data_IF_662674649697
#
_entry.id   IF_662674649697
#
_cell.length_a   1.000
_cell.length_b   1.000
_cell.length_c   1.000
_cell.angle_alpha   90.00
_cell.angle_beta   90.00
_cell.angle_gamma   90.00
#
_symmetry.space_group_name_H-M   'P 1'
#
loop_
_entity.id
_entity.type
_entity.pdbx_description
1 polymer ?
#
# COMPACT_ATOMS: atom_id res chain seq x y z
N UNK A 1 -3.81 12.69 5.41
CA UNK A 1 -3.61 11.65 5.34
C UNK A 1 -3.53 11.70 7.28
N UNK A 2 -2.88 12.31 7.44
CA UNK A 2 -3.15 12.63 9.24
C UNK A 2 -4.79 12.97 10.40
N UNK A 3 -5.30 13.87 9.66
CA UNK A 3 -6.33 13.71 9.94
C UNK A 3 -7.40 13.07 10.21
N UNK A 4 -7.11 12.04 8.95
CA UNK A 4 -8.24 10.52 8.84
C UNK A 4 -7.82 9.50 9.68
N UNK A 5 -6.54 9.33 10.04
CA UNK A 5 -6.24 8.54 10.93
C UNK A 5 -6.62 9.09 12.66
N UNK A 6 -6.68 10.12 13.23
CA UNK A 6 -6.82 10.76 13.87
C UNK A 6 -8.34 10.76 14.41
N UNK A 7 -8.80 10.96 13.73
CA UNK A 7 -10.82 10.94 13.65
C UNK A 7 -11.00 9.66 13.56
N UNK A 8 -10.17 8.76 12.31
CA UNK A 8 -10.99 6.69 12.97
C UNK A 8 -10.84 6.42 14.38
N UNK A 9 -9.37 7.10 14.85
CA UNK A 9 -8.74 6.55 16.14
C UNK A 9 -9.88 7.02 16.78
N UNK A 10 -10.48 8.41 16.93
CA UNK A 10 -11.42 9.16 17.59
C UNK A 10 -12.90 8.61 17.43
N UNK A 11 -13.57 7.80 16.68
CA UNK A 11 -14.63 6.81 16.58
C UNK A 11 -14.40 5.70 16.35
N UNK A 12 -13.26 5.30 16.99
CA UNK A 12 -13.62 3.53 17.18
C UNK A 12 -13.30 2.63 16.04
N UNK A 13 -12.75 3.48 15.04
CA UNK A 13 -13.08 3.08 13.11
C UNK A 13 -11.86 2.40 13.32
N UNK A 14 -11.50 0.63 12.90
CA UNK A 14 -10.29 0.03 12.68
C UNK A 14 -9.64 0.51 11.34
N UNK A 15 -8.46 1.13 11.41
CA UNK A 15 -7.91 1.47 10.25
C UNK A 15 -6.71 0.19 9.33
N UNK A 16 -6.99 0.13 8.63
CA UNK A 16 -6.01 -1.66 7.98
C UNK A 16 -5.73 -1.30 6.77
N UNK A 17 -4.36 -1.39 6.54
CA UNK A 17 -2.95 -1.46 5.84
C UNK A 17 -3.15 -3.15 5.39
N UNK A 18 -2.77 -3.14 3.90
CA UNK A 18 -2.82 -5.03 3.39
C UNK A 18 -1.60 -4.43 2.47
N UNK A 19 -0.90 -5.33 2.41
CA UNK A 19 0.22 -5.54 1.44
C UNK A 19 0.55 -7.32 0.88
N UNK A 20 0.72 -6.89 -0.33
CA UNK A 20 0.61 -8.37 -0.87
C UNK A 20 2.00 -8.86 -1.14
N UNK A 21 2.64 -7.78 -1.30
CA UNK A 21 4.15 -8.23 -1.58
C UNK A 21 4.80 -7.54 -0.84
N UNK A 22 5.29 -8.73 0.15
CA UNK A 22 6.35 -8.64 1.14
C UNK A 22 7.47 -8.57 0.91
N UNK A 23 8.40 -7.56 0.88
CA UNK A 23 9.68 -7.42 1.07
C UNK A 23 10.82 -7.03 1.79
N UNK A 24 10.09 -7.17 2.76
CA UNK A 24 10.90 -6.52 4.47
C UNK A 24 11.58 -7.74 4.90
N UNK A 25 12.26 -7.78 5.95
CA UNK A 25 12.81 -8.07 6.75
C UNK A 25 12.55 -7.94 8.18
N UNK A 26 11.84 -7.58 8.89
CA UNK A 26 11.06 -6.43 9.51
C UNK A 26 11.37 -7.85 10.72
N UNK A 27 10.34 -8.89 10.31
CA UNK A 27 10.08 -9.73 11.73
C UNK A 27 11.21 -10.79 11.61
N UNK A 28 11.97 -11.05 10.17
CA UNK A 28 13.16 -11.82 10.16
C UNK A 28 14.04 -11.02 11.38
N UNK A 29 14.52 -10.19 11.34
CA UNK A 29 15.77 -9.12 12.07
C UNK A 29 15.07 -9.04 13.55
N UNK A 30 14.13 -8.60 14.06
CA UNK A 30 13.09 -9.31 14.92
C UNK A 30 13.26 -10.59 15.81
N UNK A 31 13.34 -11.91 15.44
CA UNK A 31 13.31 -12.58 15.68
C UNK A 31 14.89 -13.49 16.14
N UNK A 32 15.90 -12.18 15.55
CA UNK A 32 18.09 -12.32 15.62
C UNK A 32 17.38 -13.49 14.12
N UNK A 33 16.99 -13.33 13.21
CA UNK A 33 17.39 -14.24 12.01
C UNK A 33 18.05 -13.40 10.72
N UNK A 34 18.37 -14.64 10.02
CA UNK A 34 19.14 -13.55 8.61
C UNK A 34 19.30 -14.44 7.69
N UNK A 35 19.46 -13.45 6.37
CA UNK A 35 19.63 -14.71 5.05
C UNK A 35 18.10 -14.68 4.69
N UNK A 36 16.91 -14.64 5.22
CA UNK A 36 15.65 -15.16 5.22
C UNK A 36 14.50 -13.67 4.80
N UNK A 37 13.86 -13.62 4.15
CA UNK A 37 12.46 -12.32 4.01
C UNK A 37 11.30 -13.10 5.23
N UNK A 38 10.76 -11.43 5.11
CA UNK A 38 9.33 -11.86 5.99
C UNK A 38 8.61 -13.10 5.30
N UNK A 39 8.22 -12.84 3.93
CA UNK A 39 7.50 -13.52 3.16
C UNK A 39 7.84 -15.00 3.36
N UNK A 40 9.13 -15.34 2.90
CA UNK A 40 9.87 -17.05 2.93
C UNK A 40 9.66 -17.57 4.30
N UNK A 41 9.99 -16.70 5.35
CA UNK A 41 10.21 -17.64 6.65
C UNK A 41 8.35 -17.29 6.83
N UNK A 42 7.55 -16.76 6.61
CA UNK A 42 5.87 -16.99 7.24
C UNK A 42 5.28 -17.73 6.34
N UNK A 43 5.63 -17.87 5.29
CA UNK A 43 4.96 -18.93 4.29
C UNK A 43 5.69 -20.37 4.76
N UNK A 44 6.60 -20.24 5.15
CA UNK A 44 7.32 -22.18 5.52
C UNK A 44 6.62 -22.12 6.81
N UNK A 45 6.57 -21.52 7.88
CA UNK A 45 5.69 -21.53 9.37
C UNK A 45 4.07 -21.25 9.66
N UNK A 46 3.58 -20.37 8.75
CA UNK A 46 2.04 -20.16 8.96
C UNK A 46 1.33 -21.42 8.24
N UNK A 47 0.21 -21.82 8.63
CA UNK A 47 -0.78 -22.18 8.07
C UNK A 47 -2.03 -21.62 8.08
N UNK A 48 -3.26 -21.45 6.77
CA UNK A 48 -4.02 -20.89 6.57
C UNK A 48 -4.54 -20.43 7.25
N UNK A 49 -4.72 -19.41 8.02
CA UNK A 49 -5.79 -18.59 8.70
C UNK A 49 -4.86 -18.27 10.20
N UNK A 50 -3.71 -18.40 9.88
CA UNK A 50 -2.81 -18.21 10.91
C UNK A 50 -2.11 -16.96 10.32
N UNK A 51 -1.88 -16.05 11.76
CA UNK A 51 -0.58 -15.07 11.71
C UNK A 51 0.21 -14.53 12.95
N UNK A 52 0.97 -14.29 12.42
CA UNK A 52 2.56 -13.72 13.71
C UNK A 52 2.49 -12.16 13.76
N UNK A 53 2.88 -11.57 14.79
CA UNK A 53 2.78 -10.09 15.01
C UNK A 53 2.18 -9.52 16.59
N UNK A 54 2.30 -8.85 16.89
CA UNK A 54 3.01 -7.42 16.35
C UNK A 54 4.07 -7.33 16.23
N UNK A 55 4.63 -6.78 14.72
CA UNK A 55 6.63 -6.41 14.85
C UNK A 55 6.45 -4.97 14.53
N UNK A 56 6.82 -4.05 15.01
CA UNK A 56 7.40 -2.89 14.74
C UNK A 56 7.98 -2.83 12.96
N UNK A 57 7.51 -1.89 12.96
CA UNK A 57 7.93 -1.62 10.97
C UNK A 57 9.30 -0.66 11.16
N UNK A 58 9.87 -0.23 12.17
CA UNK A 58 11.20 0.25 12.64
C UNK A 58 10.83 1.92 11.45
N UNK A 59 12.30 2.58 11.10
CA UNK A 59 12.32 3.91 10.34
C UNK A 59 11.21 4.24 9.85
N UNK A 60 10.14 3.45 8.97
CA UNK A 60 8.67 3.88 8.23
C UNK A 60 7.73 4.33 9.32
N UNK A 61 7.95 3.54 10.23
CA UNK A 61 7.03 4.25 11.81
C UNK A 61 7.30 5.25 12.32
N UNK A 62 8.47 5.03 12.85
CA UNK A 62 9.19 6.63 13.33
C UNK A 62 8.64 8.26 12.41
N UNK A 63 8.73 7.30 11.11
CA UNK A 63 8.69 9.06 9.96
C UNK A 63 7.23 9.49 9.87
N UNK A 64 6.46 8.22 10.23
CA UNK A 64 4.98 8.70 10.12
C UNK A 64 4.52 9.15 11.62
N UNK A 65 4.94 8.46 12.93
CA UNK A 65 5.10 9.49 13.94
C UNK A 65 5.91 10.99 14.04
N UNK A 66 6.73 11.56 13.15
CA UNK A 66 7.36 12.56 13.34
C UNK A 66 6.49 13.40 12.37
N UNK A 67 5.96 12.94 11.14
CA UNK A 67 4.63 13.73 10.30
C UNK A 67 3.22 14.31 11.18
N UNK A 68 3.27 13.21 12.12
CA UNK A 68 2.07 13.66 13.04
C UNK A 68 1.81 14.87 14.14
N UNK A 69 3.20 14.69 14.64
CA UNK A 69 3.42 15.79 15.39
C UNK A 69 3.69 17.28 14.45
N UNK A 70 4.31 17.23 13.20
CA UNK A 70 4.65 18.24 12.66
C UNK A 70 3.34 18.71 12.13
N UNK A 71 2.06 18.23 12.15
CA UNK A 71 0.77 18.36 11.61
C UNK A 71 0.39 18.79 13.22
N UNK A 72 0.22 18.69 13.96
CA UNK A 72 -0.28 19.12 15.51
C UNK A 72 -1.07 17.79 15.30
N UNK A 73 -0.84 16.83 15.22
CA UNK A 73 -1.86 15.60 15.95
C UNK A 73 -1.00 14.78 16.85
N UNK A 74 -1.85 14.20 17.79
CA UNK A 74 -1.42 13.52 18.67
C UNK A 74 -0.97 12.26 18.67
N UNK A 75 0.49 11.66 18.39
CA UNK A 75 1.00 10.67 17.45
C UNK A 75 0.43 9.64 18.83
N UNK A 76 0.09 9.09 19.62
CA UNK A 76 -0.42 8.51 20.79
C UNK A 76 -0.98 7.17 20.02
N UNK A 77 -0.75 5.89 20.08
CA UNK A 77 -0.94 4.95 19.37
C UNK A 77 -1.32 4.80 18.24
N UNK A 78 -0.87 5.65 17.15
CA UNK A 78 -0.64 6.20 15.84
C UNK A 78 0.27 5.27 15.48
N UNK A 79 1.58 4.46 15.61
CA UNK A 79 2.55 3.88 15.27
C UNK A 79 1.94 2.85 14.86
N UNK A 80 1.95 2.25 13.48
CA UNK A 80 1.61 1.11 12.51
C UNK A 80 2.68 0.03 13.45
N UNK A 81 1.86 -0.84 13.26
CA UNK A 81 2.08 -2.48 14.03
C UNK A 81 1.84 -3.42 12.54
N UNK A 82 3.03 -4.13 12.30
CA UNK A 82 2.67 -5.28 10.87
C UNK A 82 2.61 -6.69 11.95
N UNK A 83 1.28 -7.30 11.01
CA UNK A 83 1.05 -8.74 11.33
C UNK A 83 1.09 -9.38 9.71
N UNK A 84 1.66 -10.86 9.90
CA UNK A 84 1.70 -11.32 8.59
C UNK A 84 0.67 -12.34 8.43
N UNK A 85 -0.31 -12.43 7.80
CA UNK A 85 -1.63 -13.25 7.93
C UNK A 85 -1.91 -14.21 6.60
N UNK A 86 -2.04 -15.65 6.44
CA UNK A 86 -1.72 -16.43 5.69
C UNK A 86 -2.84 -16.59 4.90
N UNK A 87 -3.75 -16.34 4.41
CA UNK A 87 -4.75 -16.78 3.75
C UNK A 87 -5.02 -17.54 2.71
N UNK A 88 -4.41 -18.15 2.29
CA UNK A 88 -3.99 -19.46 1.43
C UNK A 88 -2.81 -19.87 0.97
N UNK A 89 -2.23 -19.96 -0.70
CA UNK A 89 -0.94 -20.09 -0.63
C UNK A 89 -0.09 -18.73 -0.45
N UNK A 90 -0.67 -17.88 -0.36
CA UNK A 90 0.12 -16.64 0.06
C UNK A 90 0.24 -16.13 1.39
N UNK A 91 1.42 -15.23 1.76
CA UNK A 91 1.10 -14.34 2.93
C UNK A 91 1.15 -12.92 2.93
N UNK A 92 0.14 -12.51 3.73
CA UNK A 92 0.02 -10.87 3.14
C UNK A 92 0.56 -10.31 4.62
N UNK A 93 0.95 -8.91 4.60
CA UNK A 93 1.10 -7.97 5.50
C UNK A 93 -0.29 -7.21 5.62
N UNK A 94 -0.46 -7.41 7.22
CA UNK A 94 -1.80 -6.63 7.46
C UNK A 94 -0.70 -5.58 8.41
N UNK A 95 -1.25 -4.32 8.14
CA UNK A 95 -0.73 -3.24 8.47
C UNK A 95 -2.04 -2.47 9.73
N UNK A 96 -1.73 -2.09 11.08
CA UNK A 96 -2.84 -2.10 11.97
C UNK A 96 -2.05 -0.88 12.86
N UNK A 97 -2.94 0.73 13.01
CA UNK A 97 -1.95 1.25 14.61
C UNK A 97 -2.42 0.74 15.51
N UNK A 98 -1.40 0.97 16.49
CA UNK A 98 -1.33 0.62 18.01
C UNK A 98 -2.64 0.17 18.38
N UNK A 99 -3.62 1.62 18.44
CA UNK A 99 -4.67 1.89 19.07
C UNK A 99 -5.77 0.49 18.48
N UNK A 100 -5.47 0.12 17.32
CA UNK A 100 -6.09 -1.04 16.77
C UNK A 100 -5.94 -2.49 17.48
N UNK A 101 -4.66 -2.84 18.38
CA UNK A 101 -4.43 -4.00 18.68
C UNK A 101 -4.96 -4.53 19.51
N UNK A 102 -5.77 -4.31 20.43
CA UNK A 102 -7.14 -4.86 20.81
C UNK A 102 -7.93 -5.82 19.53
N UNK A 103 -8.14 -5.67 18.51
CA UNK A 103 -8.86 -5.94 17.71
C UNK A 103 -8.41 -6.68 16.93
N UNK A 104 -6.98 -6.83 17.09
CA UNK A 104 -6.24 -7.49 15.85
C UNK A 104 -6.89 -8.77 15.63
N UNK A 105 -7.03 -9.98 16.56
CA UNK A 105 -8.11 -10.91 16.35
C UNK A 105 -8.87 -11.19 15.01
N UNK A 106 -10.06 -9.98 15.11
CA UNK A 106 -10.98 -9.38 14.51
C UNK A 106 -10.36 -9.29 13.62
N UNK A 107 -9.35 -8.29 13.04
CA UNK A 107 -8.99 -7.66 11.74
C UNK A 107 -8.88 -8.68 11.19
N UNK A 108 -7.70 -10.03 12.08
CA UNK A 108 -7.15 -10.70 10.76
C UNK A 108 -8.42 -11.96 10.12
N UNK A 109 -9.34 -12.01 11.13
CA UNK A 109 -10.55 -12.51 10.68
C UNK A 109 -11.44 -12.04 9.62
N UNK A 110 -11.70 -10.42 9.43
CA UNK A 110 -11.73 -10.51 8.41
C UNK A 110 -11.27 -10.11 7.06
N UNK A 111 -10.20 -10.00 7.34
CA UNK A 111 -9.11 -9.71 6.23
C UNK A 111 -9.36 -11.53 5.71
N UNK A 112 -9.11 -12.00 6.08
CA UNK A 112 -9.38 -13.65 5.46
C UNK A 112 -10.44 -13.92 5.21
N UNK A 113 -11.53 -13.45 5.88
CA UNK A 113 -13.27 -13.90 5.36
C UNK A 113 -12.96 -13.25 3.54
N UNK A 114 -12.62 -12.01 3.55
CA UNK A 114 -13.25 -11.18 2.29
C UNK A 114 -11.78 -11.26 1.73
N UNK A 115 -10.71 -11.96 1.95
CA UNK A 115 -9.94 -12.69 0.73
C UNK A 115 -10.18 -13.56 -0.59
N UNK A 116 -10.13 -12.98 -1.63
CA UNK A 116 -10.47 -13.98 -2.51
C UNK A 116 -9.06 -13.82 -3.62
N UNK A 117 -8.48 -14.87 -3.69
CA UNK A 117 -6.83 -14.68 -4.64
C UNK A 117 -6.15 -14.19 -3.63
N UNK A 118 -5.66 -12.82 -4.31
CA UNK A 118 -4.42 -12.75 -3.55
C UNK A 118 -4.53 -11.21 -2.97
N UNK A 119 -5.86 -10.85 -2.48
CA UNK A 119 -6.00 -9.46 -1.96
C UNK A 119 -7.84 -9.83 -1.34
N UNK A 120 -7.99 -8.65 0.34
CA UNK A 120 -9.31 -8.49 -0.35
C UNK A 120 -10.31 -8.41 -1.43
N UNK A 121 -11.47 -8.49 -1.55
CA UNK A 121 -12.74 -8.09 -2.46
C UNK A 121 -12.71 -6.32 -2.46
N UNK A 122 -12.73 -5.63 -1.34
CA UNK A 122 -13.12 -4.49 -1.63
C UNK A 122 -11.50 -3.63 -2.11
N UNK A 123 -10.35 -4.34 -1.61
CA UNK A 123 -9.26 -3.50 -2.32
C UNK A 123 -8.83 -4.40 -3.56
N UNK A 124 -9.30 -5.62 -3.91
CA UNK A 124 -9.06 -5.57 -5.48
C UNK A 124 -9.83 -5.11 -6.06
N UNK A 125 -11.00 -4.54 -5.76
CA UNK A 125 -12.22 -3.66 -6.49
C UNK A 125 -11.42 -2.14 -6.62
N UNK A 126 -10.99 -1.83 -5.44
CA UNK A 126 -10.34 -0.32 -5.78
C UNK A 126 -9.23 -0.51 -6.15
N UNK A 127 -8.34 -1.37 -5.99
CA UNK A 127 -7.26 -1.64 -7.44
C UNK A 127 -7.40 -1.68 -8.74
N UNK A 128 -8.33 -2.41 -9.36
CA UNK A 128 -8.79 -2.16 -10.26
C UNK A 128 -9.36 -0.92 -11.00
N UNK A 129 -10.26 -0.21 -10.02
CA UNK A 129 -11.14 0.99 -10.50
C UNK A 129 -10.00 2.12 -10.62
N UNK A 130 -9.24 2.00 -9.73
CA UNK A 130 -7.92 3.28 -9.86
C UNK A 130 -6.73 2.98 -10.45
N UNK A 131 -6.75 1.75 -11.59
CA UNK A 131 -5.89 1.91 -12.39
C UNK A 131 -5.91 2.19 -13.66
N UNK A 132 -4.86 3.07 -13.73
CA UNK A 132 -4.98 4.07 -15.12
C UNK A 132 -3.75 2.98 -16.09
N UNK A 133 -4.79 2.79 -16.75
CA UNK A 133 -4.12 1.86 -18.55
C UNK A 133 -3.82 2.89 -19.08
N UNK A 134 -2.76 2.20 -19.71
CA UNK A 134 -2.21 2.54 -20.87
C UNK A 134 -3.07 3.08 -22.49
N UNK A 135 -4.76 2.73 -22.39
CA UNK A 135 -5.39 3.54 -22.93
C UNK A 135 -5.67 4.53 -22.28
N UNK A 136 -5.64 4.73 -20.95
CA UNK A 136 -6.04 6.08 -20.24
C UNK A 136 -4.80 7.09 -20.47
N UNK A 137 -3.64 6.98 -20.64
CA UNK A 137 -2.55 7.61 -20.28
C UNK A 137 -2.30 8.00 -21.50
N UNK A 138 -2.42 7.09 -22.71
CA UNK A 138 -2.76 7.35 -24.09
C UNK A 138 -3.57 8.74 -24.58
N UNK A 139 -4.97 8.27 -24.27
CA UNK A 139 -6.01 9.08 -24.46
C UNK A 139 -5.42 10.68 -23.81
N UNK A 140 -4.83 10.78 -22.12
CA UNK A 140 -4.16 11.95 -21.77
C UNK A 140 -3.24 13.01 -22.90
N UNK A 141 -2.03 12.08 -23.17
CA UNK A 141 -1.42 12.42 -23.56
C UNK A 141 -1.92 13.01 -24.94
N UNK A 142 -2.57 12.43 -26.03
CA UNK A 142 -3.26 12.74 -27.30
C UNK A 142 -3.87 14.24 -26.68
N UNK A 143 -4.83 14.28 -25.79
CA UNK A 143 -5.11 15.52 -25.21
C UNK A 143 -4.57 16.82 -25.04
N UNK A 144 -3.45 16.37 -23.85
CA UNK A 144 -2.37 17.01 -23.95
C UNK A 144 -1.87 18.11 -25.10
N UNK A 145 -1.14 16.97 -26.31
CA UNK A 145 -0.74 17.08 -27.33
C UNK A 145 -1.09 17.90 -28.29
N UNK A 146 -2.68 17.79 -28.62
CA UNK A 146 -3.98 18.56 -29.18
C UNK A 146 -4.50 19.73 -28.91
N UNK A 147 -3.98 19.92 -27.19
CA UNK A 147 -4.07 21.14 -26.88
C UNK A 147 -3.21 22.24 -27.14
N UNK A 148 -2.16 21.38 -26.95
CA UNK A 148 -0.51 22.19 -27.29
C UNK A 148 -0.49 22.79 -28.95
N UNK A 149 -0.91 21.48 -29.74
CA UNK A 149 -1.13 21.85 -31.30
C UNK A 149 -1.84 23.04 -31.56
N UNK A 150 -3.20 22.89 -31.14
CA UNK A 150 -3.99 24.10 -31.30
C UNK A 150 -3.19 25.64 -30.37
N UNK A 151 -2.95 25.85 -29.36
CA UNK A 151 -2.03 26.88 -29.01
C UNK A 151 -0.84 27.56 -29.54
N UNK A 152 -0.21 26.35 -30.07
CA UNK A 152 0.63 26.97 -31.24
C UNK A 152 0.53 27.60 -32.85
N UNK A 153 -0.55 27.03 -33.01
CA UNK A 153 -0.84 26.74 -34.38
C UNK A 153 -0.10 25.68 -35.33
N UNK A 154 -0.49 25.87 -36.91
CA UNK A 154 0.36 24.64 -37.32
C UNK A 154 1.97 25.09 -37.92
N UNK A 155 2.63 25.80 -37.57
CA UNK A 155 4.13 25.97 -37.22
C UNK A 155 4.94 25.46 -36.17
N UNK A 156 3.98 24.97 -35.14
CA UNK A 156 3.96 24.38 -33.59
C UNK A 156 4.07 22.76 -33.91
N UNK A 157 3.05 22.39 -34.76
CA UNK A 157 3.17 20.91 -34.90
C UNK A 157 4.44 20.14 -35.13
N UNK A 158 5.32 20.42 -36.00
CA UNK A 158 6.50 20.34 -35.96
C UNK A 158 7.43 20.04 -35.24
N UNK A 159 7.40 21.10 -34.19
CA UNK A 159 8.05 21.02 -32.97
C UNK A 159 7.24 20.08 -32.28
N UNK A 160 6.15 19.65 -31.51
CA UNK A 160 5.93 18.80 -31.20
C UNK A 160 6.28 16.94 -31.25
N UNK A 161 6.46 17.03 -33.17
CA UNK A 161 6.79 15.80 -33.43
C UNK A 161 8.24 15.17 -32.87
N UNK A 162 9.01 16.60 -32.44
CA UNK A 162 10.51 16.62 -31.99
C UNK A 162 10.16 15.89 -30.67
N UNK A 163 9.42 16.19 -29.50
CA UNK A 163 9.10 16.14 -28.20
C UNK A 163 7.99 14.99 -28.02
N UNK A 164 7.41 14.24 -29.44
CA UNK A 164 6.98 13.07 -29.53
C UNK A 164 7.71 11.79 -28.97
N UNK A 165 7.61 11.24 -27.71
CA UNK A 165 8.77 10.17 -27.39
C UNK A 165 8.08 9.11 -28.54
N UNK A 166 9.24 8.99 -30.04
CA UNK A 166 8.92 8.14 -31.01
C UNK A 166 9.20 6.53 -29.92
N UNK A 167 7.63 6.11 -30.58
CA UNK A 167 7.19 4.85 -29.79
C UNK A 167 8.44 3.84 -30.99
N UNK A 168 9.22 3.04 -29.40
CA UNK A 168 9.74 1.75 -30.01
C UNK A 168 11.52 1.52 -29.71
N UNK A 169 12.18 2.93 -28.66
CA UNK A 169 13.22 2.43 -28.18
C UNK A 169 12.88 1.07 -26.46
N UNK A 170 12.69 0.24 -26.81
CA UNK A 170 12.60 -0.75 -25.55
C UNK A 170 14.53 -1.02 -25.69
#
# INVERSE_FOLDING_TARGET
MGRLLEEARSSGVPVVGVVKRVRSSMAVRALGLSGLSDLALFQAVLDRGEYAGPFEMGRDADELVGWAVRLGLDPDGLAPRAFFLRVGRRTLRVEVPEYCLGEARWIMGLVLSLSRGDLPIPLAAADSLARVTNRDASLAYRRLVAKVVRSLGPAGADALSLLTLQHGEV
#
